data_IF_375657520240
#
_entry.id   IF_375657520240
#
_cell.length_a   1.000
_cell.length_b   1.000
_cell.length_c   1.000
_cell.angle_alpha   90.00
_cell.angle_beta   90.00
_cell.angle_gamma   90.00
#
_symmetry.space_group_name_H-M   'P 1'
#
loop_
_entity.id
_entity.type
_entity.pdbx_description
1 polymer ?
#
# COMPACT_ATOMS: atom_id res chain seq x y z
N UNK A 1 -3.92 -22.87 -10.93
CA UNK A 1 -4.67 -22.28 -9.68
C UNK A 1 -6.86 -22.21 -10.32
N UNK A 2 -7.20 -22.62 -9.16
CA UNK A 2 -8.42 -22.83 -9.39
C UNK A 2 -9.07 -20.92 -8.83
N UNK A 3 -9.59 -20.01 -8.73
CA UNK A 3 -10.01 -18.60 -8.11
C UNK A 3 -10.55 -19.51 -6.80
N UNK A 4 -10.24 -19.36 -5.66
CA UNK A 4 -11.10 -19.29 -3.81
C UNK A 4 -12.17 -18.62 -4.58
N UNK A 5 -13.66 -18.65 -5.00
CA UNK A 5 -14.61 -17.94 -4.90
C UNK A 5 -14.89 -17.02 -3.97
N UNK A 6 -14.96 -15.97 -3.56
CA UNK A 6 -15.38 -15.16 -2.22
C UNK A 6 -16.72 -15.57 -1.73
N UNK A 7 -16.96 -15.31 -0.10
CA UNK A 7 -17.35 -15.53 0.21
C UNK A 7 -19.18 -15.29 0.25
N UNK A 8 -18.87 -14.15 -0.78
CA UNK A 8 -20.29 -14.08 -1.29
C UNK A 8 -20.64 -14.58 -2.02
N UNK A 9 -19.61 -14.92 -2.66
CA UNK A 9 -20.04 -16.02 -3.98
C UNK A 9 -20.66 -17.39 -3.65
N UNK A 10 -20.15 -17.97 -2.54
CA UNK A 10 -20.14 -19.08 -2.30
C UNK A 10 -21.38 -18.86 -1.54
N UNK A 11 -22.04 -18.18 -0.95
CA UNK A 11 -22.89 -17.97 0.22
C UNK A 11 -24.32 -17.95 -1.16
N UNK A 12 -24.34 -17.18 -2.09
CA UNK A 12 -25.06 -16.95 -3.21
C UNK A 12 -25.02 -18.23 -3.99
N UNK A 13 -23.85 -18.76 -4.54
CA UNK A 13 -24.46 -20.34 -4.72
C UNK A 13 -24.83 -21.12 -4.12
N UNK A 14 -25.04 -21.29 -2.37
CA UNK A 14 -25.21 -22.03 -1.80
C UNK A 14 -26.70 -21.66 -1.52
N UNK A 15 -27.04 -20.71 -1.99
CA UNK A 15 -28.88 -19.94 -1.58
C UNK A 15 -29.70 -20.30 -3.02
N UNK A 16 -29.13 -20.04 -3.72
CA UNK A 16 -29.25 -20.42 -5.44
C UNK A 16 -29.91 -21.92 -5.33
N UNK A 17 -28.77 -22.72 -4.95
CA UNK A 17 -28.90 -24.62 -4.89
C UNK A 17 -30.09 -24.78 -3.69
N UNK A 18 -30.02 -24.20 -2.90
CA UNK A 18 -31.23 -24.73 -1.80
C UNK A 18 -32.23 -23.93 -2.02
N UNK A 19 -33.02 -22.68 -2.66
CA UNK A 19 -33.96 -22.39 -3.51
C UNK A 19 -34.85 -23.11 -4.60
N UNK A 20 -33.24 -23.61 -5.53
CA UNK A 20 -33.62 -25.01 -6.42
C UNK A 20 -34.25 -26.20 -6.08
N UNK A 21 -33.25 -26.52 -5.20
CA UNK A 21 -33.74 -28.12 -4.17
C UNK A 21 -35.01 -27.94 -3.61
N UNK A 22 -35.47 -26.75 -2.43
CA UNK A 22 -36.79 -26.70 -2.31
C UNK A 22 -37.45 -26.32 -3.16
N UNK A 23 -37.82 -26.20 -4.49
CA UNK A 23 -38.35 -25.45 -5.35
C UNK A 23 -38.69 -26.82 -6.15
N UNK A 24 -37.95 -27.96 -6.42
CA UNK A 24 -38.27 -28.89 -7.15
C UNK A 24 -38.46 -30.09 -6.42
N UNK A 25 -38.15 -30.18 -5.01
CA UNK A 25 -38.60 -31.03 -4.03
C UNK A 25 -39.57 -30.80 -2.74
N UNK A 26 -39.88 -29.94 -2.66
CA UNK A 26 -40.93 -29.66 -1.44
C UNK A 26 -41.88 -28.53 -2.60
N UNK A 27 -42.93 -29.32 -2.36
CA UNK A 27 -44.56 -28.85 -2.88
C UNK A 27 -44.90 -27.59 -1.99
N UNK A 28 -44.33 -26.92 -1.06
CA UNK A 28 -44.55 -26.13 0.30
C UNK A 28 -43.81 -24.39 -0.37
N UNK A 29 -44.52 -23.87 -0.46
CA UNK A 29 -43.56 -22.61 -1.23
C UNK A 29 -43.47 -21.84 0.44
N UNK A 30 -44.06 -21.77 1.07
CA UNK A 30 -43.95 -21.07 2.98
C UNK A 30 -42.36 -21.77 3.11
N UNK A 31 -41.72 -22.99 2.83
CA UNK A 31 -40.17 -22.93 3.38
C UNK A 31 -39.46 -22.79 2.66
N UNK A 32 -39.69 -22.20 0.94
CA UNK A 32 -38.63 -21.25 0.38
C UNK A 32 -38.58 -20.07 0.81
N UNK A 33 -39.21 -19.46 1.01
CA UNK A 33 -39.22 -17.64 1.54
C UNK A 33 -38.46 -17.59 2.98
N UNK A 34 -38.68 -18.42 3.84
CA UNK A 34 -38.35 -18.59 5.47
C UNK A 34 -36.42 -18.77 5.20
N UNK A 35 -36.06 -19.50 3.80
CA UNK A 35 -35.03 -20.27 3.73
C UNK A 35 -34.06 -18.61 3.26
N UNK A 36 -34.74 -18.24 1.69
CA UNK A 36 -34.30 -16.97 1.30
C UNK A 36 -34.41 -16.11 2.34
N UNK A 37 -35.46 -15.52 3.35
CA UNK A 37 -34.86 -15.16 4.41
C UNK A 37 -34.01 -14.95 5.49
N UNK A 38 -33.87 -16.03 5.69
CA UNK A 38 -32.70 -16.71 7.01
C UNK A 38 -31.21 -16.43 6.04
N UNK A 39 -31.30 -16.63 4.62
CA UNK A 39 -29.85 -16.44 4.16
C UNK A 39 -29.70 -15.16 3.71
N UNK A 40 -30.34 -14.21 3.27
CA UNK A 40 -30.50 -12.57 3.50
C UNK A 40 -30.21 -11.88 4.94
N UNK A 41 -30.37 -12.18 5.90
CA UNK A 41 -30.52 -11.81 7.09
C UNK A 41 -28.89 -12.18 7.44
N UNK A 42 -28.47 -13.57 6.81
CA UNK A 42 -27.50 -14.15 7.46
C UNK A 42 -26.23 -13.17 6.32
N UNK A 43 -26.37 -13.08 5.21
CA UNK A 43 -25.56 -11.84 4.77
C UNK A 43 -25.71 -10.76 4.93
N UNK A 44 -26.57 -10.46 5.35
CA UNK A 44 -26.38 -8.69 6.10
C UNK A 44 -25.88 -8.71 7.18
N UNK A 45 -26.23 -9.63 7.80
CA UNK A 45 -25.25 -9.50 9.04
C UNK A 45 -23.58 -9.86 9.32
N UNK A 46 -23.41 -10.87 8.37
CA UNK A 46 -21.96 -10.75 7.60
C UNK A 46 -21.55 -9.32 6.98
N UNK A 47 -22.44 -8.71 6.14
CA UNK A 47 -22.01 -7.41 6.05
C UNK A 47 -21.69 -6.95 7.06
N UNK A 48 -22.97 -6.33 7.59
CA UNK A 48 -22.15 -5.53 8.65
C UNK A 48 -21.43 -5.58 10.10
N UNK A 49 -21.52 -7.18 10.44
CA UNK A 49 -20.11 -7.35 10.88
C UNK A 49 -18.88 -7.14 10.36
N UNK A 50 -18.71 -7.35 9.34
CA UNK A 50 -17.44 -7.15 8.28
C UNK A 50 -17.17 -5.47 8.20
N UNK A 51 -18.56 -4.88 8.54
CA UNK A 51 -18.16 -3.39 8.58
C UNK A 51 -18.09 -2.88 9.74
N UNK A 52 -18.19 -3.26 10.80
CA UNK A 52 -18.22 -2.86 12.50
C UNK A 52 -16.69 -3.80 12.58
N UNK A 53 -15.99 -4.86 12.45
CA UNK A 53 -15.54 -6.03 12.93
C UNK A 53 -14.21 -4.81 13.52
N UNK A 54 -13.54 -4.71 14.85
CA UNK A 54 -12.78 -4.51 15.13
C UNK A 54 -11.15 -4.40 14.64
N UNK A 55 -10.88 -3.19 14.10
CA UNK A 55 -9.42 -2.97 13.47
C UNK A 55 -8.60 -2.57 14.12
N UNK A 56 -7.24 -3.21 13.82
CA UNK A 56 -6.35 -3.03 14.82
C UNK A 56 -5.14 -2.62 13.47
N UNK A 57 -4.19 -1.58 13.87
CA UNK A 57 -3.02 -1.64 13.01
C UNK A 57 -1.71 -2.22 14.20
N UNK A 58 -1.04 -3.02 12.99
CA UNK A 58 0.10 -3.20 13.50
C UNK A 58 1.59 -3.17 12.51
N UNK A 59 2.84 -3.12 13.07
CA UNK A 59 4.02 -3.03 12.35
C UNK A 59 4.32 -4.78 11.64
N UNK A 60 4.52 -5.14 10.87
CA UNK A 60 4.47 -5.89 10.25
C UNK A 60 5.49 -7.17 10.70
N UNK A 61 6.38 -6.49 11.28
CA UNK A 61 8.05 -7.31 11.60
C UNK A 61 7.33 -8.08 12.95
N UNK A 62 6.08 -7.26 13.70
CA UNK A 62 5.92 -8.11 15.06
C UNK A 62 4.63 -8.61 14.73
N UNK A 63 4.43 -8.92 13.62
CA UNK A 63 3.28 -10.50 12.97
C UNK A 63 3.85 -10.89 12.06
N UNK A 64 5.29 -11.81 12.22
CA UNK A 64 5.60 -12.60 10.92
C UNK A 64 4.41 -13.24 10.21
N UNK A 65 3.73 -14.38 11.15
CA UNK A 65 2.61 -14.97 10.71
C UNK A 65 1.57 -14.47 9.48
N UNK A 66 1.52 -13.01 9.57
CA UNK A 66 0.64 -12.04 8.64
C UNK A 66 1.57 -12.10 7.35
N UNK A 67 2.62 -12.04 6.97
CA UNK A 67 3.09 -11.84 5.74
C UNK A 67 3.01 -12.29 4.43
N UNK A 68 1.86 -13.84 4.73
CA UNK A 68 1.35 -14.18 3.70
C UNK A 68 0.14 -13.86 3.39
N UNK A 69 -0.85 -13.40 4.11
CA UNK A 69 -1.71 -12.97 4.11
C UNK A 69 -1.90 -11.44 3.56
N UNK A 70 -0.65 -11.30 4.06
CA UNK A 70 -0.45 -9.31 3.28
C UNK A 70 -0.04 -9.60 1.95
N UNK A 71 0.91 -10.24 1.40
CA UNK A 71 1.21 -10.84 0.32
C UNK A 71 -0.14 -10.94 -0.34
N UNK A 72 -0.90 -11.91 -0.24
CA UNK A 72 -2.21 -11.95 -1.06
C UNK A 72 -3.03 -10.42 -1.26
N UNK A 73 -3.08 -10.14 -0.06
CA UNK A 73 -3.95 -8.78 -0.25
C UNK A 73 -3.19 -7.98 -1.61
N UNK A 74 -1.55 -7.81 -1.49
CA UNK A 74 -1.41 -6.82 -2.43
C UNK A 74 -1.24 -7.44 -3.77
N UNK A 75 -0.84 -8.93 -3.95
CA UNK A 75 -1.19 -9.64 -5.42
C UNK A 75 -2.39 -9.37 -6.11
N UNK A 76 -3.85 -9.42 -4.90
CA UNK A 76 -4.92 -9.18 -5.45
C UNK A 76 -5.58 -7.97 -5.64
N UNK A 77 -4.82 -6.51 -4.81
CA UNK A 77 -5.38 -5.45 -5.50
C UNK A 77 -4.09 -4.97 -6.57
N UNK A 78 -3.41 -5.32 -6.78
CA UNK A 78 -2.60 -5.05 -7.66
C UNK A 78 -2.06 -5.97 -8.80
N UNK A 79 -2.99 -6.61 -9.26
CA UNK A 79 -3.15 -7.85 -10.81
C UNK A 79 -2.51 -7.02 -11.92
N UNK A 80 -1.25 -7.20 -12.42
CA UNK A 80 -0.38 -7.28 -13.37
C UNK A 80 -0.20 -5.57 -14.24
N UNK A 81 -0.65 -4.83 -13.87
CA UNK A 81 -1.05 -3.83 -14.08
C UNK A 81 0.17 -2.58 -14.87
N UNK A 82 1.17 -3.63 -14.14
CA UNK A 82 2.73 -3.16 -15.18
C UNK A 82 3.22 -4.15 -15.88
N UNK A 83 2.24 -5.27 -16.29
CA UNK A 83 3.54 -5.84 -17.04
C UNK A 83 4.62 -6.79 -17.09
N UNK A 84 5.01 -6.70 -15.55
CA UNK A 84 6.02 -7.32 -15.12
C UNK A 84 6.06 -8.37 -14.34
N UNK A 85 6.57 -9.69 -14.96
CA UNK A 85 6.15 -11.45 -14.37
C UNK A 85 7.05 -11.56 -13.10
N UNK A 86 8.20 -10.14 -13.21
CA UNK A 86 8.99 -10.49 -11.76
C UNK A 86 8.24 -9.79 -10.62
N UNK A 87 6.97 -9.15 -10.35
CA UNK A 87 6.82 -8.61 -9.65
C UNK A 87 6.18 -9.32 -8.35
N UNK A 88 5.48 -10.86 -8.32
CA UNK A 88 5.38 -11.82 -7.31
C UNK A 88 6.02 -12.07 -6.82
N UNK A 89 7.53 -12.52 -6.96
CA UNK A 89 8.73 -13.07 -6.35
C UNK A 89 9.60 -11.61 -4.98
N UNK A 90 9.08 -10.67 -5.91
CA UNK A 90 9.49 -9.51 -4.98
C UNK A 90 8.63 -8.88 -4.28
N UNK A 91 7.17 -9.21 -4.07
CA UNK A 91 6.33 -8.86 -3.15
C UNK A 91 6.67 -9.26 -1.74
N UNK A 92 6.62 -10.76 -1.82
CA UNK A 92 7.13 -11.55 -0.63
C UNK A 92 8.28 -11.49 0.26
N UNK A 93 9.21 -10.94 -0.74
CA UNK A 93 10.80 -10.73 -0.11
C UNK A 93 10.55 -9.48 0.24
N UNK A 94 10.04 -8.44 0.01
CA UNK A 94 9.78 -7.13 0.63
C UNK A 94 9.50 -7.02 1.90
N UNK A 95 8.67 -7.81 2.20
CA UNK A 95 7.18 -7.78 3.23
C UNK A 95 8.13 -8.39 4.50
N UNK A 96 9.09 -9.52 4.23
CA UNK A 96 10.37 -10.14 4.81
C UNK A 96 11.26 -9.53 5.32
N UNK A 97 11.49 -8.01 4.76
CA UNK A 97 12.41 -7.01 5.14
C UNK A 97 12.01 -5.97 5.83
N UNK A 98 10.69 -6.72 6.46
CA UNK A 98 10.12 -5.19 7.26
C UNK A 98 11.19 -4.87 8.77
N UNK A 99 11.25 -4.09 8.76
CA UNK A 99 12.19 -4.69 10.47
C UNK A 99 11.57 -3.25 11.69
N UNK A 100 12.26 -2.93 12.42
CA UNK A 100 12.33 -1.46 13.26
C UNK A 100 12.47 -0.60 13.09
N UNK A 101 13.08 -0.23 11.77
CA UNK A 101 13.23 0.99 11.14
C UNK A 101 12.84 0.64 9.64
N UNK A 102 13.55 1.29 8.98
CA UNK A 102 13.23 1.10 7.27
C UNK A 102 13.73 0.00 6.91
N UNK A 103 13.41 -0.61 5.78
CA UNK A 103 11.35 -0.78 5.54
C UNK A 103 10.72 -1.15 6.84
N UNK A 104 9.82 -0.03 6.69
CA UNK A 104 8.72 -0.61 7.87
C UNK A 104 7.07 -1.00 7.04
N UNK A 105 7.06 -1.97 7.10
CA UNK A 105 5.39 -2.46 6.62
C UNK A 105 4.51 -2.21 7.77
N UNK A 106 3.23 -1.72 7.55
CA UNK A 106 1.84 -1.79 8.35
C UNK A 106 0.88 -2.25 7.68
N UNK A 107 -0.10 -2.76 8.40
CA UNK A 107 -1.10 -3.60 8.50
C UNK A 107 -2.27 -3.25 9.09
N UNK A 108 -3.52 -3.16 8.25
CA UNK A 108 -4.36 -2.74 9.18
C UNK A 108 -5.00 -4.61 9.13
N UNK A 109 -5.74 -4.97 10.14
CA UNK A 109 -6.35 -6.38 10.21
C UNK A 109 -7.66 -6.42 11.24
N UNK A 110 -8.58 -6.98 10.21
CA UNK A 110 -10.18 -6.92 11.01
C UNK A 110 -10.23 -8.34 12.09
N UNK A 111 -11.02 -8.19 12.72
CA UNK A 111 -10.72 -9.18 13.78
C UNK A 111 -12.42 -9.75 13.20
N UNK A 112 -12.37 -11.05 12.40
CA UNK A 112 -13.16 -11.55 11.44
C UNK A 112 -13.82 -12.73 12.25
N UNK A 113 -15.12 -13.19 11.64
CA UNK A 113 -15.85 -14.38 12.60
C UNK A 113 -15.38 -15.50 12.87
N UNK A 114 -14.66 -16.02 11.86
CA UNK A 114 -13.58 -17.13 11.66
C UNK A 114 -12.39 -16.98 11.76
N UNK A 115 -11.41 -15.73 11.21
CA UNK A 115 -10.02 -15.32 11.27
C UNK A 115 -9.90 -14.22 11.10
N UNK A 116 -8.63 -13.79 11.71
CA UNK A 116 -8.09 -12.55 11.59
C UNK A 116 -8.11 -12.14 10.34
N UNK A 117 -8.59 -11.31 9.53
CA UNK A 117 -8.01 -10.87 8.22
C UNK A 117 -7.17 -9.72 7.60
N UNK A 118 -6.14 -9.40 7.09
CA UNK A 118 -5.37 -8.42 6.53
C UNK A 118 -6.14 -7.51 5.61
N UNK A 119 -6.59 -6.32 5.74
CA UNK A 119 -7.83 -5.27 4.91
C UNK A 119 -6.88 -3.48 4.72
N UNK A 120 -5.85 -3.79 4.93
CA UNK A 120 -5.30 -2.50 4.39
C UNK A 120 -3.32 -2.70 4.69
N UNK A 121 -3.06 -2.34 3.91
CA UNK A 121 -1.73 -2.24 4.13
C UNK A 121 -1.05 -0.82 3.53
N UNK A 122 0.15 -0.37 4.39
CA UNK A 122 0.72 0.86 3.97
C UNK A 122 2.15 0.36 4.03
N UNK A 123 3.41 1.10 3.60
CA UNK A 123 4.99 0.60 3.84
C UNK A 123 5.42 2.04 3.45
N UNK A 124 6.37 2.60 4.41
CA UNK A 124 7.93 3.46 4.50
C UNK A 124 8.47 2.41 4.50
N UNK A 125 9.11 2.78 2.60
CA UNK A 125 10.68 2.21 2.70
C UNK A 125 11.59 3.15 2.86
N UNK A 126 12.57 2.75 2.60
CA UNK A 126 13.91 3.22 2.70
C UNK A 126 13.91 4.06 1.82
N UNK A 127 13.71 5.63 2.20
CA UNK A 127 14.37 6.59 0.84
C UNK A 127 15.22 6.69 0.08
N UNK A 128 15.26 5.45 -1.36
CA UNK A 128 16.69 5.28 -1.81
C UNK A 128 16.85 6.74 -1.90
N UNK A 129 18.19 6.91 -0.95
CA UNK A 129 19.48 8.48 -0.91
C UNK A 129 19.58 8.61 -2.55
N UNK A 130 19.50 10.00 -3.00
CA UNK A 130 20.02 10.83 -3.79
C UNK A 130 20.29 10.16 -4.96
N UNK A 131 19.59 9.12 -5.83
CA UNK A 131 20.12 8.22 -7.06
C UNK A 131 18.32 8.78 -7.96
N UNK A 132 18.13 9.55 -8.67
CA UNK A 132 16.99 9.94 -9.59
C UNK A 132 16.57 7.98 -10.12
N UNK A 133 15.26 8.02 -10.68
CA UNK A 133 15.16 6.84 -10.86
C UNK A 133 15.85 6.49 -12.11
N UNK A 134 15.62 7.84 -12.99
CA UNK A 134 16.26 7.41 -14.36
C UNK A 134 17.87 6.95 -14.24
N UNK A 135 18.10 7.26 -13.21
CA UNK A 135 19.90 7.01 -12.59
C UNK A 135 20.11 5.20 -11.85
N UNK A 136 18.83 4.86 -11.97
CA UNK A 136 19.25 3.92 -10.93
C UNK A 136 19.87 2.32 -11.84
N UNK A 137 19.64 2.28 -13.02
CA UNK A 137 20.71 1.44 -13.57
C UNK A 137 22.18 1.70 -13.48
N UNK A 138 22.62 2.88 -14.01
CA UNK A 138 24.28 3.16 -14.12
C UNK A 138 24.37 2.90 -12.48
N UNK A 139 23.52 3.78 -11.32
CA UNK A 139 24.17 3.35 -10.05
C UNK A 139 24.96 2.23 -9.73
N UNK A 140 23.75 1.12 -10.35
CA UNK A 140 24.13 -0.52 -9.83
C UNK A 140 24.98 -0.82 -10.90
N UNK A 141 25.18 -0.60 -11.71
CA UNK A 141 26.45 -0.57 -12.47
C UNK A 141 27.80 0.00 -11.74
N UNK A 142 27.95 1.10 -10.89
CA UNK A 142 28.61 1.51 -10.38
C UNK A 142 29.33 0.73 -9.59
N UNK A 143 28.02 0.40 -8.37
CA UNK A 143 28.02 -0.36 -7.50
C UNK A 143 28.56 -2.10 -7.62
N UNK A 144 28.71 -2.16 -9.00
CA UNK A 144 28.87 -3.66 -8.82
C UNK A 144 30.34 -3.69 -9.65
N UNK A 145 31.24 -3.13 -9.50
CA UNK A 145 32.81 -2.54 -9.46
C UNK A 145 32.65 -2.17 -11.28
N UNK A 146 31.87 -1.75 -12.40
CA UNK A 146 32.14 -1.19 -13.63
C UNK A 146 32.83 0.37 -13.75
N UNK A 147 33.48 0.77 -14.19
CA UNK A 147 34.44 2.08 -14.49
C UNK A 147 33.08 2.72 -14.55
N UNK A 148 33.18 4.17 -14.19
CA UNK A 148 32.40 5.07 -13.84
C UNK A 148 32.52 5.73 -15.25
N UNK A 149 33.21 6.11 -15.93
CA UNK A 149 33.42 6.26 -17.55
C UNK A 149 32.97 5.80 -18.05
N UNK A 150 32.75 4.06 -17.93
CA UNK A 150 31.51 3.15 -19.07
C UNK A 150 30.08 3.65 -18.32
N UNK A 151 29.63 3.94 -17.10
CA UNK A 151 28.68 3.96 -16.95
C UNK A 151 28.02 5.54 -17.03
N UNK A 152 28.85 6.31 -17.43
CA UNK A 152 28.79 7.71 -18.10
C UNK A 152 28.88 7.66 -19.66
N UNK A 153 29.35 6.86 -20.19
CA UNK A 153 29.07 6.70 -21.51
C UNK A 153 27.32 5.95 -21.94
N UNK A 154 27.42 4.83 -21.06
CA UNK A 154 25.79 4.09 -20.82
C UNK A 154 24.90 5.22 -20.60
N UNK A 155 25.27 5.93 -20.04
CA UNK A 155 24.18 7.29 -19.31
C UNK A 155 23.55 8.31 -20.67
N UNK A 156 24.69 8.67 -20.96
CA UNK A 156 24.85 9.81 -22.57
C UNK A 156 23.82 8.95 -23.47
N UNK A 157 24.17 7.95 -23.88
CA UNK A 157 23.56 7.09 -24.61
C UNK A 157 21.88 6.80 -24.42
N UNK A 158 21.96 6.51 -23.42
CA UNK A 158 20.22 6.87 -22.43
C UNK A 158 19.52 8.39 -22.71
N UNK A 159 20.13 9.17 -23.28
CA UNK A 159 20.01 10.55 -23.06
C UNK A 159 19.94 11.57 -21.86
N UNK A 160 21.10 10.49 -20.53
CA UNK A 160 20.53 11.21 -19.28
C UNK A 160 21.80 12.05 -19.59
N UNK A 161 21.87 12.88 -18.56
CA UNK A 161 23.23 13.52 -18.02
C UNK A 161 24.48 13.16 -17.47
N UNK A 162 25.85 12.93 -17.83
CA UNK A 162 27.06 11.90 -17.32
C UNK A 162 27.28 12.60 -16.29
N UNK A 163 27.36 13.62 -15.65
CA UNK A 163 28.07 14.69 -14.11
C UNK A 163 27.52 14.37 -13.40
N UNK A 164 25.75 13.97 -13.45
CA UNK A 164 25.18 13.35 -12.17
C UNK A 164 25.55 12.35 -11.72
N UNK A 165 26.69 11.18 -12.35
CA UNK A 165 26.79 9.91 -11.95
C UNK A 165 28.37 9.76 -10.69
N UNK A 166 28.79 11.53 -10.97
CA UNK A 166 30.36 11.52 -10.23
C UNK A 166 30.29 11.71 -8.52
N UNK A 167 29.27 11.68 -8.01
CA UNK A 167 28.49 12.00 -6.55
C UNK A 167 28.23 10.31 -6.48
N UNK A 168 27.96 9.19 -7.23
CA UNK A 168 27.64 8.24 -7.10
C UNK A 168 28.34 6.93 -6.30
N UNK A 169 29.69 7.01 -6.53
CA UNK A 169 30.37 6.57 -5.70
C UNK A 169 30.44 6.44 -4.35
N UNK A 170 30.69 7.92 -3.70
CA UNK A 170 29.84 8.21 -2.63
C UNK A 170 28.85 8.18 -1.81
N UNK A 171 27.59 8.34 -3.26
CA UNK A 171 26.35 8.29 -2.24
C UNK A 171 25.94 6.29 -1.77
N UNK A 172 26.91 5.66 -3.10
CA UNK A 172 27.10 4.22 -2.43
C UNK A 172 27.29 3.79 -1.29
N UNK A 173 28.40 4.66 -1.31
CA UNK A 173 29.10 3.99 0.28
C UNK A 173 28.52 4.90 1.39
N UNK A 174 27.29 5.28 1.17
CA UNK A 174 26.52 5.85 2.58
C UNK A 174 25.93 4.83 2.87
N UNK A 175 25.00 3.96 1.82
CA UNK A 175 24.17 3.13 2.02
C UNK A 175 24.73 2.05 3.11
N UNK A 176 25.93 2.08 3.52
CA UNK A 176 25.96 0.84 4.42
C UNK A 176 25.84 1.12 5.97
N UNK A 177 25.50 1.89 6.35
CA UNK A 177 24.92 2.24 7.78
C UNK A 177 24.65 3.74 7.65
N UNK A 178 23.31 4.09 7.90
CA UNK A 178 22.80 5.43 8.63
C UNK A 178 22.82 5.17 10.38
N UNK A 179 24.29 5.82 10.69
CA UNK A 179 23.97 6.47 12.40
C UNK A 179 23.05 7.26 13.00
N UNK A 180 22.43 7.90 11.71
CA UNK A 180 21.32 9.03 11.81
C UNK A 180 19.93 8.23 11.15
N UNK A 181 18.57 8.50 11.75
CA UNK A 181 17.38 8.49 11.22
C UNK A 181 17.20 9.40 9.97
N UNK A 182 16.41 8.69 9.17
CA UNK A 182 16.54 9.59 8.07
C UNK A 182 15.34 10.74 8.50
N UNK A 183 15.58 11.70 8.11
CA UNK A 183 14.25 13.19 8.24
C UNK A 183 13.42 13.37 7.48
N UNK A 184 13.48 12.79 6.19
CA UNK A 184 12.55 12.34 4.93
C UNK A 184 12.37 11.21 5.19
N UNK A 185 10.84 11.24 4.49
CA UNK A 185 10.44 9.65 4.34
C UNK A 185 9.47 9.58 3.12
N UNK A 186 8.75 8.42 2.80
CA UNK A 186 8.14 7.86 1.47
C UNK A 186 6.78 7.35 2.26
N UNK A 187 5.46 7.49 2.36
CA UNK A 187 4.56 6.67 1.59
C UNK A 187 4.15 5.50 1.13
N UNK A 188 4.26 4.78 0.60
CA UNK A 188 3.85 3.36 -0.73
C UNK A 188 3.05 2.63 -0.17
N UNK A 189 2.45 1.90 -1.44
CA UNK A 189 1.68 0.81 -0.98
C UNK A 189 0.53 0.71 -0.17
N UNK A 190 0.06 2.22 0.09
CA UNK A 190 -0.91 2.42 0.70
C UNK A 190 -2.32 1.90 -0.11
N UNK A 191 -2.90 0.83 0.65
CA UNK A 191 -4.39 0.03 -0.38
C UNK A 191 -5.08 -0.41 1.16
N UNK A 192 -6.32 -0.46 0.75
CA UNK A 192 -7.44 -0.79 1.72
C UNK A 192 -8.33 -1.99 0.64
N UNK A 193 -8.77 -3.34 1.27
CA UNK A 193 -9.57 -3.99 0.48
C UNK A 193 -11.02 -3.24 -0.01
N UNK A 194 -11.46 -3.66 -0.93
CA UNK A 194 -12.53 -2.61 -1.73
C UNK A 194 -13.99 -2.54 -0.70
N UNK A 195 -13.94 -4.17 0.00
CA UNK A 195 -15.55 -3.70 1.32
C UNK A 195 -15.10 -3.13 2.58
N UNK A 196 -13.96 -2.80 2.43
CA UNK A 196 -13.50 -1.78 3.98
C UNK A 196 -13.05 -0.39 3.43
N UNK A 197 -13.44 0.27 1.92
CA UNK A 197 -13.48 1.54 1.61
C UNK A 197 -14.31 2.31 2.37
N UNK A 198 -14.02 3.75 2.39
CA UNK A 198 -15.41 4.74 2.32
C UNK A 198 -15.44 4.43 4.19
N UNK A 199 -15.02 3.97 4.51
CA UNK A 199 -15.18 4.01 6.74
C UNK A 199 -14.09 4.32 6.92
N UNK A 200 -13.08 5.06 6.40
CA UNK A 200 -12.02 6.00 7.07
C UNK A 200 -11.09 4.96 7.56
N UNK A 201 -10.85 3.97 6.99
CA UNK A 201 -9.69 2.94 6.97
C UNK A 201 -8.40 3.56 6.09
N UNK A 202 -8.33 4.19 5.09
CA UNK A 202 -7.53 4.19 4.62
C UNK A 202 -6.68 5.75 5.11
N UNK A 203 -7.59 5.97 5.77
CA UNK A 203 -7.20 7.59 6.73
C UNK A 203 -6.22 6.88 8.10
N UNK A 204 -7.19 6.00 8.70
CA UNK A 204 -6.74 5.66 9.40
C UNK A 204 -5.39 4.87 9.22
N UNK A 205 -4.97 4.07 8.79
CA UNK A 205 -3.51 3.40 7.94
C UNK A 205 -2.41 4.32 7.41
N UNK A 206 -3.15 5.17 6.74
CA UNK A 206 -2.21 6.27 6.88
C UNK A 206 -1.24 7.20 7.85
N UNK A 207 -2.52 7.37 8.70
CA UNK A 207 -2.23 8.30 10.07
C UNK A 207 -1.38 7.75 10.67
N UNK A 208 -1.66 6.27 11.11
CA UNK A 208 -0.35 5.41 11.63
C UNK A 208 0.79 5.40 11.13
N UNK A 209 0.77 5.25 9.55
CA UNK A 209 2.56 5.71 8.96
C UNK A 209 3.27 6.61 9.28
N UNK A 210 2.43 7.68 9.73
CA UNK A 210 2.71 8.76 9.87
C UNK A 210 3.12 9.02 11.48
N UNK A 211 2.20 8.22 12.18
CA UNK A 211 2.77 7.75 13.78
C UNK A 211 4.11 7.30 14.03
N UNK A 212 3.88 6.01 13.24
CA UNK A 212 5.16 5.42 13.03
C UNK A 212 6.60 5.96 12.72
N UNK A 213 6.49 6.99 11.46
CA UNK A 213 7.21 7.72 10.45
C UNK A 213 7.79 8.78 11.88
N UNK A 214 7.36 9.15 12.70
CA UNK A 214 7.91 9.95 13.55
C UNK A 214 8.25 9.42 14.51
N UNK A 215 7.90 8.46 15.16
CA UNK A 215 8.63 7.58 16.13
C UNK A 215 10.05 6.88 15.38
N UNK A 216 9.95 6.46 14.03
CA UNK A 216 11.04 6.73 13.30
C UNK A 216 12.42 8.17 13.27
N UNK A 217 11.63 9.34 13.68
CA UNK A 217 12.86 10.48 13.61
C UNK A 217 12.59 10.79 12.50
N UNK A 218 11.63 10.61 11.22
CA UNK A 218 11.08 10.97 9.93
C UNK A 218 10.45 12.25 10.44
N UNK A 219 11.08 13.50 10.02
CA UNK A 219 10.13 14.96 10.18
C UNK A 219 9.21 15.39 8.71
N UNK A 220 9.54 14.70 7.41
CA UNK A 220 8.45 14.85 6.78
C UNK A 220 8.30 13.74 5.84
N UNK A 221 6.85 13.49 5.44
CA UNK A 221 6.67 12.14 4.45
C UNK A 221 6.48 12.67 3.20
N UNK A 222 6.56 11.89 2.17
CA UNK A 222 6.33 12.45 0.62
C UNK A 222 5.75 11.08 -0.13
N UNK A 223 4.63 11.03 -0.63
CA UNK A 223 3.96 10.62 -1.98
C UNK A 223 4.09 10.55 -3.36
N UNK A 224 4.59 9.91 -3.75
CA UNK A 224 4.82 10.04 -5.22
C UNK A 224 3.76 9.56 -5.97
N UNK A 225 3.67 10.08 -7.00
CA UNK A 225 2.71 9.30 -8.17
C UNK A 225 1.32 9.05 -7.79
N UNK A 226 0.88 10.20 -7.11
CA UNK A 226 -0.38 10.13 -6.19
C UNK A 226 -1.47 10.98 -7.72
N UNK A 227 -2.67 9.36 -8.23
CA UNK A 227 -3.26 10.27 -8.75
C UNK A 227 -4.30 11.42 -8.33
N UNK A 228 -4.72 12.21 -9.80
CA UNK A 228 -5.46 13.59 -9.40
C UNK A 228 -6.94 12.91 -8.14
N UNK A 229 -7.36 12.38 -8.63
CA UNK A 229 -8.61 11.77 -7.60
C UNK A 229 -8.53 11.10 -6.55
N UNK A 230 -7.24 11.14 -5.72
CA UNK A 230 -6.98 11.08 -4.53
C UNK A 230 -6.28 12.06 -4.03
N UNK A 231 -5.53 12.42 -4.44
CA UNK A 231 -5.35 14.47 -4.22
C UNK A 231 -5.93 14.79 -2.73
N UNK A 232 -7.57 15.13 -2.63
CA UNK A 232 -8.23 15.63 -2.01
C UNK A 232 -8.02 14.69 -0.54
N UNK A 233 -7.82 13.44 -0.50
CA UNK A 233 -7.53 12.51 0.18
C UNK A 233 -6.57 12.73 1.22
N UNK A 234 -5.63 13.10 0.56
CA UNK A 234 -4.24 13.79 1.33
C UNK A 234 -4.27 15.35 1.90
N UNK A 235 -4.76 16.00 0.90
CA UNK A 235 -4.98 17.53 1.36
C UNK A 235 -5.45 17.38 3.04
N UNK A 236 -6.70 16.58 3.28
CA UNK A 236 -7.84 16.23 3.60
C UNK A 236 -6.81 15.58 5.12
N UNK A 237 -5.50 14.96 4.89
CA UNK A 237 -4.49 14.29 5.59
C UNK A 237 -3.33 15.47 6.40
N UNK A 238 -3.70 16.21 5.26
CA UNK A 238 -2.31 17.39 5.62
C UNK A 238 -1.43 17.81 4.67
N UNK A 239 -2.08 16.54 3.44
CA UNK A 239 -0.56 16.76 2.53
C UNK A 239 -0.89 17.80 1.63
N UNK A 240 0.43 18.69 1.31
CA UNK A 240 0.50 19.75 0.27
C UNK A 240 0.96 18.83 -1.03
N UNK A 241 0.53 19.79 -2.22
CA UNK A 241 0.70 19.46 -3.30
C UNK A 241 2.20 19.78 -3.93
N UNK A 242 3.46 19.05 -4.00
CA UNK A 242 4.62 20.04 -4.36
C UNK A 242 4.23 20.14 -6.01
N UNK A 243 4.60 21.42 -6.10
CA UNK A 243 4.69 22.13 -7.74
C UNK A 243 5.77 21.59 -8.35
N UNK A 244 5.70 20.72 -9.35
CA UNK A 244 6.73 20.64 -10.55
C UNK A 244 7.46 21.45 -10.95
N UNK A 245 8.88 21.93 -11.20
CA UNK A 245 9.30 22.77 -11.55
C UNK A 245 9.06 22.80 -13.54
N UNK A 246 8.58 24.44 -13.85
CA UNK A 246 8.30 24.28 -15.29
C UNK A 246 9.22 24.14 -16.07
N UNK A 247 8.31 22.61 -16.98
CA UNK A 247 8.97 21.73 -17.75
C UNK A 247 9.69 22.85 -19.00
N UNK A 248 10.99 22.68 -19.75
CA UNK A 248 11.61 23.39 -20.45
C UNK A 248 10.94 23.52 -21.94
N UNK A 249 11.15 24.41 -22.92
CA UNK A 249 10.06 24.47 -23.92
C UNK A 249 10.85 23.24 -25.01
N UNK A 250 9.91 22.51 -25.95
CA UNK A 250 10.11 21.14 -26.76
C UNK A 250 10.12 19.97 -26.17
N UNK A 251 9.80 19.63 -24.76
CA UNK A 251 9.70 18.30 -23.57
C UNK A 251 7.93 18.22 -23.88
N UNK A 252 7.60 16.95 -24.85
CA UNK A 252 6.40 16.09 -25.09
C UNK A 252 5.59 16.06 -23.23
N UNK A 253 4.49 16.91 -23.39
CA UNK A 253 3.55 16.95 -22.28
C UNK A 253 3.31 15.50 -22.02
N UNK A 254 3.86 14.64 -21.15
CA UNK A 254 3.13 13.98 -20.41
C UNK A 254 2.46 13.76 -18.96
N UNK A 255 1.55 13.25 -18.90
CA UNK A 255 0.48 13.55 -17.52
C UNK A 255 1.86 12.41 -16.65
N UNK A 256 2.64 13.33 -15.84
CA UNK A 256 3.14 12.71 -14.41
C UNK A 256 2.09 13.34 -13.51
N UNK A 257 2.07 12.20 -12.85
CA UNK A 257 0.99 11.80 -11.51
C UNK A 257 1.60 13.34 -10.02
N UNK A 258 0.85 13.15 -9.74
CA UNK A 258 0.95 14.71 -8.67
C UNK A 258 2.06 13.98 -7.84
N UNK A 259 2.94 14.60 -7.46
CA UNK A 259 3.66 14.78 -5.66
C UNK A 259 3.23 15.54 -4.63
N UNK A 260 3.45 14.56 -3.51
CA UNK A 260 2.50 15.38 -2.45
C UNK A 260 3.55 14.95 -1.18
N UNK A 261 3.49 16.19 -0.60
CA UNK A 261 4.21 15.87 0.85
C UNK A 261 3.61 16.76 2.20
N UNK A 262 4.19 15.77 3.15
CA UNK A 262 3.35 16.52 4.72
C UNK A 262 4.91 16.82 5.78
N UNK A 263 4.82 17.74 6.49
CA UNK A 263 5.47 17.81 7.40
C UNK A 263 4.93 17.54 8.73
N UNK A 264 5.04 16.39 9.67
CA UNK A 264 5.20 15.70 10.71
C UNK A 264 4.91 16.75 11.85
N UNK A 265 4.19 18.26 11.93
CA UNK A 265 3.80 19.34 12.99
C UNK A 265 3.01 18.66 13.43
N UNK A 266 3.02 19.05 15.20
CA UNK A 266 2.11 18.92 16.46
C UNK A 266 0.74 18.79 15.88
N UNK A 267 0.02 19.50 14.62
CA UNK A 267 -1.08 20.48 14.12
C UNK A 267 -1.60 18.30 13.73
N UNK A 268 -0.37 18.19 12.79
CA UNK A 268 -0.91 16.95 11.74
C UNK A 268 -0.51 15.70 12.66
N UNK A 269 -0.05 15.60 13.77
CA UNK A 269 0.10 14.67 14.40
C UNK A 269 -1.57 14.28 15.40
N UNK A 270 -1.70 15.46 15.91
CA UNK A 270 -3.23 15.63 16.33
C UNK A 270 -4.19 14.62 15.66
N UNK A 271 -4.15 15.61 14.65
CA UNK A 271 -5.22 14.96 13.67
C UNK A 271 -4.99 13.35 12.99
N UNK A 272 -4.01 12.96 12.86
CA UNK A 272 -3.43 11.74 12.42
C UNK A 272 -3.98 10.40 13.89
N UNK A 273 -3.53 11.19 15.27
CA UNK A 273 -4.36 10.07 16.21
C UNK A 273 -6.05 10.65 16.64
N UNK A 274 -6.20 11.15 15.84
CA UNK A 274 -7.63 11.27 15.89
C UNK A 274 -8.34 10.28 14.73
N UNK A 275 -7.76 10.08 13.36
CA UNK A 275 -8.11 9.18 12.45
C UNK A 275 -8.03 8.00 12.96
N UNK A 276 -7.02 7.38 13.76
CA UNK A 276 -6.11 5.92 14.60
C UNK A 276 -7.73 5.85 15.67
N UNK A 277 -7.57 6.91 16.09
CA UNK A 277 -9.16 6.57 17.21
C UNK A 277 -10.16 6.14 16.53
N UNK A 278 -10.52 7.05 15.49
CA UNK A 278 -12.05 6.72 14.74
C UNK A 278 -12.40 5.34 14.53
N UNK A 279 -11.03 4.73 14.14
CA UNK A 279 -11.25 3.84 12.99
C UNK A 279 -10.98 2.54 13.99
N UNK A 280 -10.53 2.73 15.53
CA UNK A 280 -10.17 1.89 16.27
C UNK A 280 -11.52 1.25 17.29
N UNK A 281 -12.17 2.27 17.60
CA UNK A 281 -13.45 2.18 18.60
C UNK A 281 -14.49 2.07 17.83
#
# INVERSE_FOLDING_TARGET
MIPIPSLNSVVVAVGLGAAILSATYFKAPQLSISLIAGLGATALVLKYNQKNGKVKFYRLHNTSNLVDPTADLLLLQWPNNYGDPHFDGNVKASLLKSSVNLPCHLIAVADGLIRKEVVAHCAIPVKPRGIPHSYKKFAKMIKVGVPIESAKKAAKLAGLDPDMLDDFPFLLKQEEEPKHSPKEGVISFLIVKPEYRGNGLGKGICAFAMETAKELGIEKLTIFSCPQDVVPFFEKMGFVKVEADKRPKGVPKVRLHNEMEVELTERVMLNAKEYIRKVMS
#
